data_IF_206375994059
#
_entry.id   IF_206375994059
#
_cell.length_a   1.000
_cell.length_b   1.000
_cell.length_c   1.000
_cell.angle_alpha   90.00
_cell.angle_beta   90.00
_cell.angle_gamma   90.00
#
_symmetry.space_group_name_H-M   'P 1'
#
loop_
_entity.id
_entity.type
_entity.pdbx_description
1 polymer ?
#
# COMPACT_ATOMS: atom_id res chain seq x y z
N UNK A 1 21.82 20.53 8.29
CA UNK A 1 20.80 21.01 6.92
C UNK A 1 19.28 20.18 7.66
N UNK A 2 18.39 20.77 7.99
CA UNK A 2 17.10 20.38 8.14
C UNK A 2 16.36 20.21 6.81
N UNK A 3 16.10 19.24 6.33
CA UNK A 3 15.12 19.37 5.20
C UNK A 3 14.11 19.08 6.12
N UNK A 4 13.07 19.95 6.03
CA UNK A 4 11.16 19.85 6.41
C UNK A 4 10.83 19.25 4.73
N UNK A 5 10.46 18.11 5.79
CA UNK A 5 9.75 17.34 4.26
C UNK A 5 8.06 18.04 4.43
N UNK A 6 7.90 19.15 3.60
CA UNK A 6 6.62 19.64 3.43
C UNK A 6 5.79 18.66 3.16
N UNK A 7 4.87 18.69 4.20
CA UNK A 7 4.06 17.59 3.45
C UNK A 7 3.64 18.22 1.73
N UNK A 8 3.79 17.05 1.17
CA UNK A 8 3.44 16.76 -0.01
C UNK A 8 1.78 17.47 -0.48
N UNK A 9 1.72 18.48 -1.12
CA UNK A 9 0.12 18.47 -1.08
C UNK A 9 -0.16 17.54 -2.13
N UNK A 10 -1.28 16.81 -1.33
CA UNK A 10 -2.22 15.97 -2.35
C UNK A 10 -3.45 16.90 -3.05
N UNK A 11 -3.98 16.72 -4.27
CA UNK A 11 -4.68 17.28 -4.40
C UNK A 11 -6.08 16.49 -4.07
N UNK A 12 -7.06 17.21 -3.49
CA UNK A 12 -8.25 16.51 -2.72
C UNK A 12 -9.19 15.58 -3.94
N UNK A 13 -9.33 15.80 -5.27
CA UNK A 13 -9.86 15.01 -6.25
C UNK A 13 -8.76 13.66 -6.30
N UNK A 14 -7.53 13.28 -5.93
CA UNK A 14 -6.37 12.80 -5.97
C UNK A 14 -6.49 11.66 -4.65
N UNK A 15 -6.90 12.22 -3.61
CA UNK A 15 -7.11 11.58 -2.22
C UNK A 15 -8.50 11.18 -2.14
N UNK A 16 -9.77 11.54 -3.10
CA UNK A 16 -10.63 10.86 -3.43
C UNK A 16 -10.64 9.47 -3.84
N UNK A 17 -10.16 9.88 -5.02
CA UNK A 17 -9.68 8.59 -6.06
C UNK A 17 -8.76 7.84 -4.93
N UNK A 18 -8.22 7.99 -4.15
CA UNK A 18 -7.18 6.93 -3.74
C UNK A 18 -8.00 5.94 -2.38
N UNK A 19 -8.92 7.09 -1.81
CA UNK A 19 -9.85 6.37 -0.87
C UNK A 19 -11.32 5.34 -1.69
N UNK A 20 -11.56 5.56 -2.98
CA UNK A 20 -12.34 4.97 -4.15
C UNK A 20 -11.75 3.80 -4.33
N UNK A 21 -10.38 3.89 -4.54
CA UNK A 21 -9.62 2.55 -4.85
C UNK A 21 -9.29 1.55 -3.74
N UNK A 22 -8.73 2.16 -2.83
CA UNK A 22 -9.38 1.40 -1.48
C UNK A 22 -10.36 0.69 -0.88
N UNK A 23 -11.78 1.54 -1.15
CA UNK A 23 -13.13 1.09 -1.08
C UNK A 23 -13.16 -0.21 -1.65
N UNK A 24 -13.12 0.20 -3.18
CA UNK A 24 -13.28 -0.86 -4.53
C UNK A 24 -12.49 -2.14 -4.36
N UNK A 25 -11.26 -1.81 -4.15
CA UNK A 25 -11.01 -3.68 -3.29
C UNK A 25 -10.87 -4.33 -2.44
N UNK A 26 -11.90 -3.58 -1.65
CA UNK A 26 -11.97 -3.93 0.19
C UNK A 26 -11.05 -3.77 0.74
N UNK A 27 -9.93 -2.56 0.92
CA UNK A 27 -9.43 -1.89 1.66
C UNK A 27 -9.91 -0.86 2.66
N UNK A 28 -11.11 -0.70 2.16
CA UNK A 28 -11.94 0.53 2.91
C UNK A 28 -13.04 0.43 3.27
N UNK A 29 -13.99 1.12 4.23
CA UNK A 29 -15.60 0.50 4.57
C UNK A 29 -15.54 -0.37 5.65
N UNK A 30 -16.65 -0.27 6.36
CA UNK A 30 -17.20 -1.26 7.08
C UNK A 30 -17.51 -2.63 6.70
N UNK A 31 -17.75 -2.58 5.77
CA UNK A 31 -17.85 -3.97 4.61
C UNK A 31 -16.47 -4.45 4.66
N UNK A 32 -15.20 -3.88 4.63
CA UNK A 32 -14.32 -4.37 4.18
C UNK A 32 -13.42 -5.28 4.87
N UNK A 33 -14.01 -6.80 4.39
CA UNK A 33 -13.17 -7.93 5.43
C UNK A 33 -11.48 -7.82 5.68
N UNK A 34 -10.94 -7.06 4.93
CA UNK A 34 -9.41 -7.01 5.34
C UNK A 34 -9.31 -6.36 6.71
N UNK A 35 -8.13 -6.80 7.74
CA UNK A 35 -7.99 -6.16 9.07
C UNK A 35 -7.25 -5.08 8.78
N UNK A 36 -7.12 -4.29 10.25
CA UNK A 36 -6.84 -3.53 10.34
C UNK A 36 -5.34 -2.99 9.43
N UNK A 37 -4.49 -3.71 9.75
CA UNK A 37 -2.70 -4.33 9.29
C UNK A 37 -3.14 -4.19 7.58
N UNK A 38 -3.56 -4.81 7.09
CA UNK A 38 -3.86 -5.09 5.77
C UNK A 38 -4.46 -3.85 4.95
N UNK A 39 -5.56 -2.92 5.65
CA UNK A 39 -6.17 -2.08 5.37
C UNK A 39 -4.97 -1.00 5.60
N UNK A 40 -3.75 -0.74 6.19
CA UNK A 40 -2.69 0.49 6.65
C UNK A 40 -1.68 0.25 5.52
N UNK A 41 -1.82 -1.52 5.40
CA UNK A 41 -0.46 -1.73 4.36
C UNK A 41 -0.93 -1.61 2.65
N UNK A 42 -2.10 -1.41 2.35
CA UNK A 42 -3.01 -1.05 1.02
C UNK A 42 -2.91 0.10 1.16
N UNK A 43 -2.93 1.14 2.11
CA UNK A 43 -2.90 2.45 1.41
C UNK A 43 -1.27 3.33 1.43
N UNK A 44 -0.44 2.62 2.86
CA UNK A 44 0.94 2.64 2.16
C UNK A 44 1.46 2.76 0.53
N UNK A 45 0.94 1.61 0.45
CA UNK A 45 1.49 0.70 -0.73
C UNK A 45 0.54 1.84 -2.08
N UNK A 46 -0.50 2.20 -1.91
CA UNK A 46 -1.44 2.73 -2.79
C UNK A 46 -0.63 4.40 -2.84
N UNK A 47 -0.56 4.79 -1.91
CA UNK A 47 0.27 6.32 -2.16
C UNK A 47 1.52 5.83 -2.57
N UNK A 48 2.38 4.79 -2.18
CA UNK A 48 3.77 4.81 -3.12
C UNK A 48 3.38 4.32 -5.17
N UNK A 49 2.86 3.56 -5.45
CA UNK A 49 2.40 3.45 -6.85
C UNK A 49 1.87 5.21 -7.25
N UNK A 50 0.95 5.73 -6.71
CA UNK A 50 0.65 7.32 -7.01
C UNK A 50 1.48 8.15 -7.29
N UNK A 51 2.49 8.01 -6.08
CA UNK A 51 3.72 8.75 -6.14
C UNK A 51 4.65 8.22 -7.39
N UNK A 52 4.43 6.95 -7.93
CA UNK A 52 5.70 6.59 -8.46
C UNK A 52 5.21 6.85 -9.95
N UNK A 53 3.92 7.16 -10.43
CA UNK A 53 2.98 7.66 -11.57
C UNK A 53 2.12 6.88 -12.06
N UNK A 54 1.82 6.30 -11.22
CA UNK A 54 0.44 5.58 -11.55
C UNK A 54 -0.82 6.29 -10.99
N UNK A 55 -1.40 7.62 -12.16
CA UNK A 55 -2.18 8.73 -11.52
C UNK A 55 -3.47 8.07 -11.98
N UNK A 56 -4.13 7.39 -12.65
CA UNK A 56 -5.03 6.58 -12.78
C UNK A 56 -5.78 5.86 -11.91
N UNK A 57 -7.07 5.90 -11.73
CA UNK A 57 -8.35 4.86 -11.19
C UNK A 57 -7.60 3.47 -11.23
N UNK A 58 -7.67 3.03 -12.63
CA UNK A 58 -7.52 1.80 -13.10
C UNK A 58 -6.08 1.39 -12.98
N UNK A 59 -5.47 2.12 -12.91
CA UNK A 59 -3.54 1.45 -12.81
C UNK A 59 -3.69 1.50 -11.46
N UNK A 60 -3.76 2.18 -10.53
CA UNK A 60 -3.96 1.82 -8.93
C UNK A 60 -4.48 0.50 -8.73
N UNK A 61 -5.94 -0.16 -9.09
CA UNK A 61 -6.79 -1.08 -8.90
C UNK A 61 -5.48 -2.45 -9.86
N UNK A 62 -5.21 -2.17 -10.61
CA UNK A 62 -4.59 -3.80 -11.32
C UNK A 62 -3.19 -3.52 -10.29
N UNK A 63 -2.78 -2.30 -10.00
CA UNK A 63 -1.56 -2.29 -8.97
C UNK A 63 -1.88 -3.43 -7.32
N UNK A 64 -3.23 -3.01 -6.90
CA UNK A 64 -3.68 -3.91 -5.87
C UNK A 64 -3.79 -5.00 -5.82
N UNK A 65 -4.80 -5.51 -7.20
CA UNK A 65 -4.83 -6.68 -8.05
C UNK A 65 -3.60 -7.67 -7.78
N UNK A 66 -2.52 -7.33 -8.44
CA UNK A 66 -1.35 -7.74 -8.85
C UNK A 66 -0.67 -7.78 -7.20
N UNK A 67 -0.61 -6.71 -6.08
CA UNK A 67 -0.51 -7.08 -4.95
C UNK A 67 -1.30 -8.56 -4.48
N UNK A 68 -2.42 -8.72 -4.78
CA UNK A 68 -3.24 -9.39 -3.96
C UNK A 68 -2.76 -10.66 -4.33
N UNK A 69 -2.71 -11.04 -5.66
CA UNK A 69 -2.54 -12.51 -6.56
C UNK A 69 -0.73 -12.81 -6.14
N UNK A 70 0.25 -11.93 -6.09
CA UNK A 70 1.55 -12.10 -5.77
C UNK A 70 1.63 -12.84 -4.37
N UNK A 71 0.71 -11.55 -2.94
CA UNK A 71 0.86 -12.81 -2.00
C UNK A 71 -0.18 -13.97 -2.01
N UNK A 72 -1.08 -13.95 -3.01
CA UNK A 72 -1.71 -15.38 -2.68
C UNK A 72 -1.21 -16.48 -3.58
N UNK A 73 -0.14 -15.99 -4.40
CA UNK A 73 0.66 -17.21 -5.22
C UNK A 73 1.95 -17.31 -4.12
N UNK A 74 2.26 -16.77 -3.38
CA UNK A 74 3.37 -16.75 -1.86
C UNK A 74 2.76 -18.02 -1.24
N UNK A 75 1.53 -17.39 -0.80
CA UNK A 75 0.74 -18.06 -0.19
C UNK A 75 0.59 -19.89 -0.62
N UNK A 76 -0.20 -19.97 -1.53
CA UNK A 76 -0.08 -21.21 -2.44
C UNK A 76 1.53 -22.03 -2.90
N UNK A 77 2.27 -21.21 -3.11
CA UNK A 77 3.59 -22.06 -3.26
C UNK A 77 4.27 -22.60 -2.39
N UNK A 78 3.67 -22.62 -1.16
CA UNK A 78 4.53 -23.61 -0.20
C UNK A 78 6.22 -23.12 -0.16
N UNK A 79 6.30 -22.07 -0.55
CA UNK A 79 7.79 -21.30 -0.31
C UNK A 79 7.56 -20.32 0.52
N UNK A 80 7.92 -20.20 1.64
CA UNK A 80 8.01 -19.38 2.62
C UNK A 80 9.52 -19.03 2.52
N UNK A 81 9.96 -17.46 2.21
CA UNK A 81 10.95 -17.51 2.32
C UNK A 81 11.44 -17.35 3.58
N UNK A 82 11.12 -18.05 4.78
CA UNK A 82 11.88 -17.97 6.15
C UNK A 82 13.22 -17.33 6.04
N UNK A 83 13.82 -16.01 6.21
CA UNK A 83 15.32 -15.70 6.13
C UNK A 83 15.76 -14.37 5.68
N UNK A 84 14.77 -13.51 4.07
CA UNK A 84 15.51 -12.64 3.91
C UNK A 84 14.33 -10.82 3.76
N UNK A 85 12.94 -11.33 4.52
CA UNK A 85 12.48 -10.10 4.00
C UNK A 85 11.72 -9.06 5.17
N UNK A 86 11.95 -9.81 6.08
CA UNK A 86 11.40 -8.81 7.52
C UNK A 86 12.89 -8.63 8.49
N UNK A 87 13.85 -7.98 8.00
CA UNK A 87 14.95 -7.70 8.60
C UNK A 87 15.85 -6.35 8.15
N UNK A 88 15.09 -5.21 7.37
CA UNK A 88 15.35 -4.11 7.14
C UNK A 88 14.65 -2.99 7.47
N UNK A 89 13.67 -2.97 8.32
CA UNK A 89 12.85 -1.86 9.03
C UNK A 89 12.97 -1.89 10.28
N UNK A 90 13.86 -2.40 11.23
CA UNK A 90 13.88 -2.02 12.45
C UNK A 90 15.03 -1.84 13.16
N UNK A 91 15.73 -0.91 12.31
CA UNK A 91 17.13 -0.32 13.23
C UNK A 91 17.52 1.07 12.13
N UNK A 92 16.27 2.19 12.95
CA UNK A 92 17.13 3.76 12.67
C UNK A 92 16.14 4.44 13.83
N UNK A 93 16.25 3.87 15.35
CA UNK A 93 15.52 4.62 16.16
C UNK A 93 16.37 4.26 17.55
N UNK A 94 17.66 5.63 17.35
CA UNK A 94 18.22 5.80 19.00
C UNK A 94 19.58 5.58 19.02
N UNK A 95 20.08 6.60 18.69
CA UNK A 95 21.00 7.41 19.81
C UNK A 95 21.67 9.39 19.24
#
# INVERSE_FOLDING_TARGET
MSSNPSPEYIDPANVAMLREVLRTAGFRGVEAEAGSDAKHTAAVFLNSEFRNGNRTREALLRALERRGKGVAYDLRAGKLPKDRAIDRWQDEGGR
#
